data_IF_631040961488
#
_entry.id   IF_631040961488
#
_cell.length_a   1.000
_cell.length_b   1.000
_cell.length_c   1.000
_cell.angle_alpha   90.00
_cell.angle_beta   90.00
_cell.angle_gamma   90.00
#
_symmetry.space_group_name_H-M   'P 1'
#
loop_
_entity.id
_entity.type
_entity.pdbx_description
1 polymer ?
#
# COMPACT_ATOMS: atom_id res chain seq x y z
N UNK A 1 31.11 -10.29 24.51
CA UNK A 1 30.70 -8.60 25.35
C UNK A 1 30.95 -7.81 24.19
N UNK A 2 32.32 -7.71 23.80
CA UNK A 2 33.34 -6.87 22.99
C UNK A 2 32.77 -6.47 21.49
N UNK A 3 31.99 -7.67 21.46
CA UNK A 3 31.40 -6.92 20.00
C UNK A 3 30.14 -6.40 20.03
N UNK A 4 29.66 -6.57 21.09
CA UNK A 4 27.98 -5.82 21.46
C UNK A 4 28.21 -4.65 21.82
N UNK A 5 29.30 -3.93 22.37
CA UNK A 5 29.26 -2.59 22.72
C UNK A 5 30.02 -2.04 21.53
N UNK A 6 30.70 -2.77 20.90
CA UNK A 6 31.31 -2.19 19.93
C UNK A 6 30.16 -1.96 18.68
N UNK A 7 29.34 -3.09 18.81
CA UNK A 7 27.91 -2.47 17.40
C UNK A 7 27.28 -1.62 17.88
N UNK A 8 26.83 -1.34 19.81
CA UNK A 8 25.94 -0.30 19.69
C UNK A 8 26.57 1.25 19.82
N UNK A 9 27.96 1.06 20.09
CA UNK A 9 28.24 2.59 20.00
C UNK A 9 28.77 2.95 18.74
N UNK A 10 28.72 1.98 17.61
CA UNK A 10 28.02 2.37 16.18
C UNK A 10 26.81 2.86 15.65
N UNK A 11 26.27 2.21 16.47
CA UNK A 11 24.26 2.47 16.46
C UNK A 11 23.97 4.13 16.50
N UNK A 12 24.69 3.98 18.02
CA UNK A 12 24.47 5.40 18.98
C UNK A 12 24.97 6.48 17.63
N UNK A 13 26.59 6.35 17.12
CA UNK A 13 27.37 7.68 16.36
C UNK A 13 26.58 7.78 15.00
N UNK A 14 26.14 6.59 14.53
CA UNK A 14 24.98 6.68 13.02
C UNK A 14 23.87 7.01 13.32
N UNK A 15 23.07 7.17 14.37
CA UNK A 15 21.76 7.77 15.08
C UNK A 15 22.37 9.60 14.78
N UNK A 16 23.18 9.73 15.53
CA UNK A 16 23.60 11.28 15.32
C UNK A 16 23.93 12.08 13.98
N UNK A 17 24.61 11.04 13.18
CA UNK A 17 24.14 11.35 11.79
C UNK A 17 23.21 11.91 10.90
N UNK A 18 22.13 10.79 11.42
CA UNK A 18 20.87 10.97 10.80
C UNK A 18 20.10 12.29 11.28
N UNK A 19 20.39 12.42 12.74
CA UNK A 19 19.83 13.91 13.55
C UNK A 19 20.20 14.64 12.76
N UNK A 20 21.88 14.69 12.93
CA UNK A 20 22.45 16.40 11.97
C UNK A 20 21.62 16.49 10.75
N UNK A 21 21.63 15.82 9.59
CA UNK A 21 21.27 16.01 8.34
C UNK A 21 19.90 16.33 8.67
N UNK A 22 18.94 15.42 9.17
CA UNK A 22 17.42 15.74 9.86
C UNK A 22 17.54 17.29 10.27
N UNK A 23 18.50 17.67 10.90
CA UNK A 23 17.99 19.34 11.49
C UNK A 23 18.74 20.01 10.47
N UNK A 24 20.12 19.74 10.16
CA UNK A 24 19.96 20.54 8.43
C UNK A 24 19.22 20.74 7.17
N UNK A 25 18.60 19.88 6.88
CA UNK A 25 17.36 19.37 5.89
C UNK A 25 15.99 20.38 7.21
N UNK A 26 15.80 20.40 7.93
CA UNK A 26 14.67 21.24 8.67
C UNK A 26 15.30 23.01 8.86
N UNK A 27 16.39 23.13 8.67
CA UNK A 27 17.01 24.86 8.73
C UNK A 27 16.41 24.98 7.13
N UNK A 28 16.91 24.35 6.12
CA UNK A 28 16.66 24.49 4.75
C UNK A 28 15.12 24.77 4.34
N UNK A 29 14.21 23.92 4.79
CA UNK A 29 12.98 23.91 4.55
C UNK A 29 12.21 24.04 5.87
N UNK A 30 11.98 24.93 6.59
CA UNK A 30 11.60 25.48 8.12
C UNK A 30 9.69 25.59 7.88
N UNK A 31 9.24 25.63 6.78
CA UNK A 31 7.69 25.34 6.27
C UNK A 31 7.00 24.21 6.38
N UNK A 32 7.94 23.02 6.13
CA UNK A 32 7.73 21.35 6.32
C UNK A 32 7.83 20.91 7.57
N UNK A 33 6.34 19.97 8.02
CA UNK A 33 6.46 19.46 8.77
C UNK A 33 7.01 18.31 9.03
N UNK A 34 7.35 17.52 10.02
CA UNK A 34 8.62 16.74 10.18
C UNK A 34 8.21 15.24 9.76
N UNK A 35 7.28 15.20 9.13
CA UNK A 35 6.52 14.10 8.05
C UNK A 35 6.89 14.29 6.90
N UNK A 36 6.35 15.28 6.39
CA UNK A 36 6.86 15.92 5.01
C UNK A 36 8.82 16.18 4.60
N UNK A 37 9.47 15.76 5.47
CA UNK A 37 10.80 16.48 5.87
C UNK A 37 11.16 14.87 5.63
N UNK A 38 10.82 13.79 6.32
CA UNK A 38 10.75 12.33 6.41
C UNK A 38 10.47 11.92 4.70
N UNK A 39 9.58 11.87 4.35
CA UNK A 39 8.57 12.01 3.46
C UNK A 39 9.94 12.19 2.33
N UNK A 40 10.32 13.31 1.81
CA UNK A 40 10.98 13.61 1.62
C UNK A 40 13.15 13.40 1.28
N UNK A 41 13.38 13.50 2.62
CA UNK A 41 15.10 12.41 2.84
C UNK A 41 14.33 11.14 2.10
N UNK A 42 13.35 9.97 2.33
CA UNK A 42 13.36 8.44 1.85
C UNK A 42 13.19 8.75 1.00
N UNK A 43 13.38 10.17 0.15
CA UNK A 43 13.38 10.33 -1.26
C UNK A 43 14.32 10.50 -1.84
N UNK A 44 15.53 11.34 -1.04
CA UNK A 44 16.57 11.70 -2.03
C UNK A 44 17.60 10.44 -2.31
N UNK A 45 18.31 10.73 -3.16
CA UNK A 45 19.19 9.87 -3.60
C UNK A 45 20.36 9.76 -2.77
N UNK A 46 20.82 10.98 -2.11
CA UNK A 46 21.85 10.86 -1.24
C UNK A 46 21.45 10.27 0.25
N UNK A 47 20.55 10.79 0.95
CA UNK A 47 20.08 9.94 2.12
C UNK A 47 20.17 8.51 2.06
N UNK A 48 19.46 7.91 0.80
CA UNK A 48 19.40 6.40 0.20
C UNK A 48 20.76 5.66 0.33
N UNK A 49 22.17 6.25 0.08
CA UNK A 49 23.53 6.22 0.00
C UNK A 49 23.95 6.10 0.95
N UNK A 50 23.87 6.74 2.26
CA UNK A 50 24.17 7.11 3.24
C UNK A 50 23.42 6.01 4.40
N UNK A 51 21.73 6.15 4.05
CA UNK A 51 21.27 5.14 5.15
C UNK A 51 22.14 3.65 4.60
N UNK A 52 22.55 3.14 3.54
CA UNK A 52 22.68 1.95 2.66
C UNK A 52 23.95 1.81 3.57
N UNK A 53 24.54 2.49 3.37
CA UNK A 53 26.38 2.56 3.58
C UNK A 53 26.31 2.12 5.77
N UNK A 54 25.30 2.88 6.38
CA UNK A 54 25.11 2.51 7.86
C UNK A 54 24.36 0.99 7.82
N UNK A 55 23.58 0.35 7.21
CA UNK A 55 22.96 -0.79 7.08
C UNK A 55 24.44 -1.75 7.14
N UNK A 56 25.28 -1.72 5.97
CA UNK A 56 26.51 -2.46 5.81
C UNK A 56 27.11 -2.41 7.10
N UNK A 57 27.41 -1.18 7.97
CA UNK A 57 28.30 -1.13 9.24
C UNK A 57 27.52 -1.70 10.25
N UNK A 58 26.08 -1.98 10.20
CA UNK A 58 25.44 -2.65 11.51
C UNK A 58 25.28 -3.84 11.43
N UNK A 59 25.97 -4.46 9.65
CA UNK A 59 25.98 -6.05 9.84
C UNK A 59 25.38 -5.82 8.99
N UNK A 60 24.22 -5.68 8.14
CA UNK A 60 23.18 -6.44 7.28
C UNK A 60 24.20 -6.86 6.09
N UNK A 61 24.03 -8.18 5.45
CA UNK A 61 24.60 -8.18 5.10
C UNK A 61 24.45 -8.25 3.04
N UNK A 62 25.42 -7.99 2.50
CA UNK A 62 25.09 -7.50 0.92
C UNK A 62 23.86 -8.29 0.00
N UNK A 63 23.76 -9.79 0.72
CA UNK A 63 22.38 -9.83 -0.04
C UNK A 63 20.91 -9.24 0.08
N UNK A 64 20.86 -9.08 1.53
CA UNK A 64 20.06 -8.21 2.34
C UNK A 64 19.58 -7.05 1.35
N UNK A 65 21.05 -5.87 1.18
CA UNK A 65 20.77 -4.97 0.40
C UNK A 65 20.34 -5.15 -0.69
N UNK A 66 21.01 -5.95 -1.56
CA UNK A 66 20.77 -6.49 -3.05
C UNK A 66 19.48 -6.73 -3.49
N UNK A 67 19.08 -7.19 -2.45
CA UNK A 67 17.24 -7.42 -2.12
C UNK A 67 16.25 -6.00 -2.16
N UNK A 68 17.26 -5.28 -1.46
CA UNK A 68 16.17 -3.95 -1.34
C UNK A 68 16.41 -3.28 -2.55
N UNK A 69 17.92 -3.44 -3.13
CA UNK A 69 18.31 -2.23 -4.83
C UNK A 69 17.29 -2.92 -5.39
N UNK A 70 16.65 -4.04 -5.53
CA UNK A 70 16.23 -4.75 -6.52
C UNK A 70 14.88 -4.67 -6.34
N UNK A 71 13.99 -4.63 -5.62
CA UNK A 71 13.15 -4.43 -4.76
C UNK A 71 12.61 -2.56 -5.25
N UNK A 72 13.80 -1.66 -5.34
CA UNK A 72 13.35 -0.36 -5.54
C UNK A 72 13.64 -0.49 -7.17
N UNK A 73 14.28 -1.60 -7.82
CA UNK A 73 14.26 -1.33 -8.90
C UNK A 73 12.80 -1.66 -9.45
N UNK A 74 12.16 -3.01 -9.23
CA UNK A 74 11.23 -3.46 -9.70
C UNK A 74 9.96 -2.49 -8.99
N UNK A 75 9.95 -1.25 -7.74
CA UNK A 75 9.31 -0.30 -7.98
C UNK A 75 9.19 0.71 -8.89
N UNK A 76 10.73 1.31 -9.14
CA UNK A 76 10.73 1.97 -10.36
C UNK A 76 10.10 1.84 -11.43
N UNK A 77 10.49 0.43 -12.17
CA UNK A 77 10.24 -0.32 -13.13
C UNK A 77 8.97 -0.78 -13.90
N UNK A 78 8.30 -1.05 -12.17
CA UNK A 78 6.66 -1.09 -12.27
C UNK A 78 6.39 0.42 -12.71
N UNK A 79 6.56 0.93 -14.54
CA UNK A 79 5.59 1.31 -14.84
C UNK A 79 4.75 0.95 -14.75
N UNK A 80 3.33 1.53 -14.37
CA UNK A 80 1.95 0.75 -14.15
C UNK A 80 1.56 0.37 -15.69
N UNK A 81 1.61 -0.57 -15.96
CA UNK A 81 1.17 -0.72 -17.10
C UNK A 81 -0.42 -0.75 -16.79
N UNK A 82 -1.18 -0.19 -17.45
CA UNK A 82 -2.40 -0.39 -16.94
C UNK A 82 -2.73 -1.03 -18.01
N UNK A 83 -3.00 -2.48 -17.85
CA UNK A 83 -3.59 -3.46 -18.57
C UNK A 83 -4.84 -2.87 -18.82
N UNK A 84 -5.09 -2.49 -20.13
CA UNK A 84 -6.69 -1.71 -20.37
C UNK A 84 -7.42 -3.23 -20.33
N UNK A 85 -7.23 -4.09 -20.79
CA UNK A 85 -8.23 -5.79 -20.65
C UNK A 85 -8.16 -6.29 -19.69
N UNK A 86 -7.05 -5.96 -18.54
CA UNK A 86 -6.90 -6.88 -17.07
C UNK A 86 -6.72 -6.29 -16.09
N UNK A 87 -7.59 -5.14 -15.98
CA UNK A 87 -6.94 -3.75 -14.78
C UNK A 87 -6.91 -4.38 -13.69
N UNK A 88 -6.07 -4.06 -13.17
CA UNK A 88 -6.05 -4.39 -11.42
C UNK A 88 -7.31 -4.03 -10.86
N UNK A 89 -7.65 -5.00 -9.71
CA UNK A 89 -8.78 -4.20 -8.73
C UNK A 89 -8.80 -3.08 -8.01
N UNK A 90 -7.75 -2.63 -8.16
CA UNK A 90 -7.71 -0.85 -7.19
C UNK A 90 -7.85 0.28 -8.04
N UNK A 91 -7.35 -0.05 -9.80
CA UNK A 91 -7.62 0.79 -11.04
C UNK A 91 -9.16 0.83 -11.38
N UNK A 92 -9.80 -0.64 -11.08
CA UNK A 92 -11.06 -0.60 -11.28
C UNK A 92 -12.01 0.13 -10.40
N UNK A 93 -11.69 0.21 -9.28
CA UNK A 93 -12.13 0.84 -7.81
C UNK A 93 -12.28 2.40 -8.11
N UNK A 94 -10.81 2.87 -8.51
CA UNK A 94 -10.60 4.50 -8.52
C UNK A 94 -11.47 4.44 -9.95
N UNK A 95 -11.90 3.58 -11.08
CA UNK A 95 -12.26 4.16 -12.25
C UNK A 95 -13.66 4.32 -11.71
N UNK A 96 -14.05 3.73 -10.79
CA UNK A 96 -15.55 3.66 -10.39
C UNK A 96 -16.18 4.80 -9.42
N UNK A 97 -15.30 5.40 -8.84
CA UNK A 97 -15.38 6.27 -7.79
C UNK A 97 -15.42 7.63 -8.82
N UNK A 98 -14.53 7.38 -9.99
CA UNK A 98 -14.57 8.48 -10.87
C UNK A 98 -15.92 8.99 -11.31
N UNK A 99 -16.58 7.82 -11.79
CA UNK A 99 -17.71 7.75 -13.08
C UNK A 99 -19.15 7.12 -12.32
N UNK A 100 -19.16 6.90 -11.26
CA UNK A 100 -20.56 6.43 -10.39
C UNK A 100 -20.19 7.76 -9.67
N UNK A 101 -22.06 8.38 -9.85
CA UNK A 101 -22.00 9.54 -8.63
C UNK A 101 -22.02 8.50 -7.27
N UNK A 102 -21.58 8.87 -6.07
CA UNK A 102 -21.27 8.55 -5.02
C UNK A 102 -22.20 9.17 -4.15
N UNK A 103 -23.60 8.23 -3.84
CA UNK A 103 -24.63 8.54 -2.98
C UNK A 103 -24.03 9.19 -1.23
N UNK A 104 -25.29 9.65 -0.60
CA UNK A 104 -25.09 10.23 1.09
C UNK A 104 -25.30 8.62 1.68
N UNK A 105 -26.07 7.82 1.52
CA UNK A 105 -26.49 6.85 2.19
C UNK A 105 -26.35 5.79 1.50
N UNK A 106 -26.21 4.31 2.02
CA UNK A 106 -26.09 3.05 1.94
C UNK A 106 -27.11 2.51 0.82
N UNK A 107 -26.79 2.02 -0.07
CA UNK A 107 -28.02 1.29 -1.12
C UNK A 107 -28.85 0.14 -0.23
N UNK A 108 -27.64 -0.50 0.45
CA UNK A 108 -28.57 -2.02 1.26
C UNK A 108 -29.17 -1.09 2.73
N UNK A 109 -28.78 -0.78 3.64
CA UNK A 109 -29.30 -0.22 4.62
C UNK A 109 -29.63 1.45 5.01
N UNK A 110 -29.93 1.67 4.40
CA UNK A 110 -30.37 3.35 3.87
C UNK A 110 -29.30 4.49 5.20
N UNK A 111 -28.32 4.20 5.95
CA UNK A 111 -27.60 4.76 6.78
C UNK A 111 -26.58 5.48 6.00
N UNK A 112 -26.05 6.44 6.25
CA UNK A 112 -25.19 7.77 6.22
C UNK A 112 -23.90 7.08 7.03
N UNK A 113 -22.82 6.80 6.22
CA UNK A 113 -21.91 6.23 6.53
C UNK A 113 -20.32 6.28 5.40
N UNK A 114 -19.13 5.83 5.79
CA UNK A 114 -18.21 6.02 4.40
C UNK A 114 -18.77 4.67 3.77
N UNK A 115 -18.95 5.27 2.40
CA UNK A 115 -19.71 3.97 1.22
C UNK A 115 -18.29 3.68 0.45
N UNK A 116 -18.17 2.31 0.09
CA UNK A 116 -17.21 1.75 -0.75
C UNK A 116 -18.08 1.10 -1.88
N UNK A 117 -17.48 1.33 -3.28
CA UNK A 117 -17.90 0.48 -4.42
C UNK A 117 -18.51 -0.70 -4.37
N UNK A 118 -19.16 -1.34 -4.29
CA UNK A 118 -19.31 -3.19 -4.30
C UNK A 118 -19.26 -3.27 -5.86
N UNK A 119 -18.98 -4.58 -6.52
CA UNK A 119 -19.66 -5.05 -8.00
C UNK A 119 -20.55 -6.02 -7.53
N UNK A 120 -21.79 -6.20 -8.36
CA UNK A 120 -22.65 -7.08 -7.93
C UNK A 120 -22.46 -8.93 -7.69
N UNK A 121 -21.27 -9.37 -8.82
CA UNK A 121 -21.20 -10.46 -8.77
C UNK A 121 -19.85 -10.46 -8.77
N UNK A 122 -18.54 -9.99 -8.21
CA UNK A 122 -17.22 -10.04 -8.34
C UNK A 122 -16.54 -10.13 -9.08
N UNK A 123 -16.84 -9.52 -10.68
CA UNK A 123 -16.23 -9.93 -12.12
C UNK A 123 -15.75 -8.54 -12.58
N UNK A 124 -15.72 -7.43 -11.31
CA UNK A 124 -15.22 -6.15 -11.73
C UNK A 124 -14.86 -5.82 -12.97
N UNK A 125 -16.50 -5.61 -13.57
CA UNK A 125 -16.68 -5.14 -14.61
C UNK A 125 -16.27 -3.53 -14.76
N UNK A 126 -16.41 -2.97 -16.10
CA UNK A 126 -16.66 -1.40 -16.33
C UNK A 126 -17.99 -0.78 -16.05
N UNK A 127 -18.86 -1.95 -16.49
CA UNK A 127 -20.56 -1.85 -16.36
C UNK A 127 -21.03 -0.93 -15.24
N UNK A 128 -21.23 0.73 -14.97
CA UNK A 128 -21.93 0.85 -13.94
C UNK A 128 -22.69 0.62 -13.44
N UNK A 129 -23.63 -0.05 -14.18
CA UNK A 129 -25.24 -0.84 -13.52
C UNK A 129 -24.36 -1.69 -12.82
N UNK A 130 -23.69 -2.37 -12.64
CA UNK A 130 -23.33 -3.17 -11.80
C UNK A 130 -22.51 -3.23 -10.70
N UNK A 131 -22.65 -2.05 -10.11
CA UNK A 131 -21.78 -1.68 -9.26
C UNK A 131 -22.54 -0.76 -7.97
N UNK A 132 -22.45 -0.74 -7.02
CA UNK A 132 -23.65 -0.47 -6.22
C UNK A 132 -22.51 0.06 -4.78
N UNK A 133 -23.50 1.12 -4.16
CA UNK A 133 -22.40 1.94 -2.76
C UNK A 133 -22.66 1.38 -1.34
N UNK A 134 -22.17 0.67 -0.73
CA UNK A 134 -22.48 0.32 0.31
C UNK A 134 -21.31 0.87 0.99
N UNK A 135 -21.68 0.79 2.06
CA UNK A 135 -21.16 0.85 4.06
C UNK A 135 -20.50 0.22 3.90
N UNK A 136 -19.33 0.04 4.72
CA UNK A 136 -17.92 -0.88 4.90
C UNK A 136 -18.76 -2.46 5.22
N UNK A 137 -19.32 -2.20 6.50
CA UNK A 137 -20.23 -3.29 7.05
C UNK A 137 -21.18 -4.28 6.19
N UNK A 138 -21.53 -3.46 5.67
CA UNK A 138 -22.81 -4.33 4.72
C UNK A 138 -21.80 -4.36 3.11
N UNK A 139 -20.47 -3.93 3.25
CA UNK A 139 -19.61 -4.27 1.92
C UNK A 139 -19.50 -5.81 2.17
N UNK A 140 -18.79 -5.81 3.43
CA UNK A 140 -18.20 -7.23 3.95
C UNK A 140 -19.18 -7.96 4.33
N UNK A 141 -20.00 -7.90 4.01
CA UNK A 141 -21.01 -9.06 4.56
C UNK A 141 -21.91 -9.68 3.08
N UNK A 142 -21.81 -8.21 2.32
CA UNK A 142 -21.98 -8.86 1.01
C UNK A 142 -21.56 -9.60 0.40
N UNK A 143 -19.79 -9.42 0.17
CA UNK A 143 -18.88 -10.09 0.15
C UNK A 143 -18.89 -11.47 0.47
N UNK A 144 -18.91 -11.70 2.12
CA UNK A 144 -19.01 -12.85 2.24
C UNK A 144 -19.91 -13.90 2.06
N UNK A 145 -21.08 -13.68 1.89
CA UNK A 145 -22.39 -14.31 1.18
C UNK A 145 -22.47 -14.84 0.02
N UNK A 146 -21.85 -13.75 -1.22
CA UNK A 146 -21.11 -14.20 -2.42
C UNK A 146 -20.30 -15.27 -2.62
N UNK A 147 -19.11 -15.07 -1.13
CA UNK A 147 -18.16 -16.46 -1.37
C UNK A 147 -19.29 -17.58 -0.56
N UNK A 148 -19.95 -17.83 0.13
CA UNK A 148 -20.60 -18.36 0.53
C UNK A 148 -21.50 -19.35 0.08
N UNK A 149 -22.22 -18.66 -1.21
CA UNK A 149 -23.11 -19.04 -2.11
C UNK A 149 -22.50 -19.46 -3.65
N UNK A 150 -21.34 -19.26 -4.02
CA UNK A 150 -20.60 -20.02 -4.64
C UNK A 150 -20.01 -21.10 -4.38
N UNK A 151 -19.47 -21.42 -3.48
CA UNK A 151 -18.98 -22.71 -2.66
C UNK A 151 -20.15 -23.56 -2.78
N UNK A 152 -21.24 -23.02 -2.02
CA UNK A 152 -22.61 -23.84 -2.01
C UNK A 152 -23.11 -24.35 -3.50
N UNK A 153 -22.78 -23.36 -4.54
CA UNK A 153 -22.81 -24.01 -6.19
C UNK A 153 -22.42 -24.92 -6.21
N UNK A 154 -20.79 -24.99 -6.09
CA UNK A 154 -19.73 -25.66 -6.34
C UNK A 154 -19.62 -27.21 -5.96
N UNK A 155 -20.11 -27.40 -4.49
CA UNK A 155 -20.84 -28.45 -4.09
C UNK A 155 -21.77 -29.27 -4.67
N UNK A 156 -22.66 -28.29 -4.63
CA UNK A 156 -24.17 -29.24 -5.33
C UNK A 156 -23.35 -29.56 -6.49
N UNK A 157 -22.78 -29.26 -7.75
CA UNK A 157 -22.33 -29.13 -9.60
C UNK A 157 -21.36 -30.73 -8.70
N UNK A 158 -20.64 -30.92 -8.20
CA UNK A 158 -19.84 -31.47 -7.55
C UNK A 158 -20.24 -33.30 -7.13
N UNK A 159 -21.30 -32.72 -6.29
CA UNK A 159 -22.75 -34.10 -6.24
C UNK A 159 -23.40 -34.90 -7.06
N UNK A 160 -23.60 -33.94 -8.73
CA UNK A 160 -24.30 -34.60 -9.48
C UNK A 160 -23.60 -35.20 -10.87
N UNK A 161 -22.39 -35.32 -10.66
CA UNK A 161 -21.70 -35.72 -11.27
C UNK A 161 -20.91 -36.81 -11.10
#
# INVERSE_FOLDING_TARGET
ILTILSKHIDLIANQKIIENYRKDFRLKNPKRTLSEINKTLMRSSEYRKTLIELLIKCGISEETIEKLKENERRRKNKKFRIDYDNPAYSTIHLWIKKHKPKPIKCEICGKERDLEASNNDHKYSRNLDEWRWLCIPCHRNYDANLRNNQIQIENYIKIKV
#
